data_IF_261526872323
#
_entry.id   IF_261526872323
#
_cell.length_a   1.000
_cell.length_b   1.000
_cell.length_c   1.000
_cell.angle_alpha   90.00
_cell.angle_beta   90.00
_cell.angle_gamma   90.00
#
_symmetry.space_group_name_H-M   'P 1'
#
loop_
_entity.id
_entity.type
_entity.pdbx_description
1 polymer ?
#
# COMPACT_ATOMS: atom_id res chain seq x y z
N UNK A 1 3.49 -17.46 -33.51
CA UNK A 1 3.30 -17.15 -32.28
C UNK A 1 1.77 -16.29 -32.46
N UNK A 2 1.01 -16.30 -31.49
CA UNK A 2 -0.29 -15.71 -31.47
C UNK A 2 -0.27 -14.57 -31.19
N UNK A 3 -1.68 -13.57 -31.44
CA UNK A 3 -2.03 -12.43 -31.50
C UNK A 3 -2.03 -11.86 -29.87
N UNK A 4 -1.84 -12.69 -29.20
CA UNK A 4 -2.02 -12.90 -27.46
C UNK A 4 -0.67 -11.83 -27.13
N UNK A 5 -0.91 -10.70 -26.03
CA UNK A 5 -0.03 -9.80 -25.65
C UNK A 5 0.18 -10.81 -24.61
N UNK A 6 -0.56 -11.42 -23.77
CA UNK A 6 -0.90 -12.28 -22.42
C UNK A 6 0.28 -13.21 -22.64
N UNK A 7 0.36 -14.08 -23.76
CA UNK A 7 1.21 -15.04 -23.81
C UNK A 7 2.62 -14.82 -24.36
N UNK A 8 2.73 -14.03 -25.06
CA UNK A 8 3.85 -12.91 -25.19
C UNK A 8 4.27 -12.40 -23.99
N UNK A 9 3.87 -11.62 -23.21
CA UNK A 9 4.37 -11.60 -22.02
C UNK A 9 4.60 -12.65 -20.99
N UNK A 10 4.07 -13.56 -21.04
CA UNK A 10 4.43 -14.70 -19.97
C UNK A 10 5.74 -15.27 -20.49
N UNK A 11 5.75 -15.45 -21.62
CA UNK A 11 6.62 -16.21 -22.64
C UNK A 11 8.00 -15.57 -22.28
N UNK A 12 8.11 -13.96 -22.26
CA UNK A 12 9.11 -13.04 -21.69
C UNK A 12 9.65 -13.35 -20.20
N UNK A 13 8.47 -13.19 -19.45
CA UNK A 13 9.08 -13.45 -18.10
C UNK A 13 9.06 -14.61 -17.80
N UNK A 14 9.18 -15.67 -17.99
CA UNK A 14 9.45 -17.07 -17.97
C UNK A 14 11.14 -17.60 -18.43
N UNK A 15 11.50 -16.40 -19.37
CA UNK A 15 12.76 -16.66 -20.07
C UNK A 15 13.57 -15.40 -19.09
N UNK A 16 13.04 -14.79 -18.40
CA UNK A 16 13.54 -13.55 -17.79
C UNK A 16 14.65 -14.40 -16.49
N UNK A 17 15.97 -14.14 -16.83
CA UNK A 17 17.14 -14.41 -15.77
C UNK A 17 16.48 -13.64 -14.89
N UNK A 18 16.12 -14.38 -13.44
CA UNK A 18 16.23 -13.35 -12.03
C UNK A 18 17.43 -13.19 -11.34
N UNK A 19 18.38 -12.37 -11.98
CA UNK A 19 19.84 -11.48 -12.06
C UNK A 19 20.46 -11.22 -10.27
N UNK A 20 19.24 -11.55 -9.23
CA UNK A 20 19.82 -11.41 -7.51
C UNK A 20 18.74 -12.35 -7.02
N UNK A 21 18.62 -13.73 -7.49
CA UNK A 21 17.90 -14.63 -6.90
C UNK A 21 18.74 -14.89 -5.95
N UNK A 22 18.47 -15.20 -4.58
CA UNK A 22 18.84 -15.69 -3.71
C UNK A 22 19.36 -16.78 -3.76
N UNK A 23 20.61 -16.78 -3.55
CA UNK A 23 21.62 -18.23 -3.35
C UNK A 23 22.21 -18.28 -2.21
N UNK A 24 22.74 -17.26 -1.20
CA UNK A 24 23.61 -16.93 0.06
C UNK A 24 23.70 -18.54 0.48
N UNK A 25 24.92 -19.50 1.18
CA UNK A 25 24.96 -19.83 2.12
C UNK A 25 25.34 -19.74 3.53
N UNK A 26 25.81 -18.22 3.81
CA UNK A 26 26.20 -17.79 4.87
C UNK A 26 25.41 -16.22 5.03
N UNK A 27 25.24 -15.77 6.46
CA UNK A 27 24.85 -14.71 7.04
C UNK A 27 25.69 -13.74 5.95
N UNK A 28 27.04 -14.00 6.00
CA UNK A 28 27.66 -12.51 5.19
C UNK A 28 27.28 -12.70 3.88
N UNK A 29 27.30 -13.28 2.97
CA UNK A 29 26.48 -13.69 1.92
C UNK A 29 25.46 -12.58 1.87
N UNK A 30 24.83 -13.53 2.88
CA UNK A 30 22.79 -13.44 2.41
C UNK A 30 22.95 -10.97 2.98
N UNK A 31 24.29 -10.53 3.63
CA UNK A 31 24.05 -9.23 4.28
C UNK A 31 24.48 -8.40 2.92
N UNK A 32 25.08 -9.32 2.42
CA UNK A 32 26.08 -8.22 0.61
C UNK A 32 24.43 -8.65 -0.48
N UNK A 33 24.41 -9.77 -0.56
CA UNK A 33 22.61 -10.28 -1.27
C UNK A 33 21.55 -9.23 -1.27
N UNK A 34 21.67 -9.16 0.32
CA UNK A 34 20.34 -7.48 0.71
C UNK A 34 20.85 -6.20 0.44
N UNK A 35 22.40 -6.04 0.22
CA UNK A 35 22.50 -4.17 0.13
C UNK A 35 22.53 -4.38 -1.23
N UNK A 36 22.65 -4.95 -2.57
CA UNK A 36 23.06 -5.23 -3.70
C UNK A 36 21.96 -5.66 -4.08
N UNK A 37 20.46 -6.08 -3.64
CA UNK A 37 18.88 -6.24 -3.76
C UNK A 37 18.57 -5.29 -3.54
N UNK A 38 18.74 -4.10 -2.25
CA UNK A 38 18.03 -3.06 -2.03
C UNK A 38 18.24 -1.93 -3.29
N UNK A 39 19.53 -1.89 -3.08
CA UNK A 39 20.51 -0.79 -4.46
C UNK A 39 19.45 -0.57 -5.27
N UNK A 40 19.93 -1.88 -6.35
CA UNK A 40 18.94 -2.42 -7.17
C UNK A 40 17.45 -2.48 -7.66
N UNK A 41 16.72 -2.69 -6.46
CA UNK A 41 15.16 -2.99 -6.33
C UNK A 41 14.78 -0.78 -6.38
N UNK A 42 15.73 -0.28 -5.84
CA UNK A 42 15.95 1.34 -5.74
C UNK A 42 15.40 1.55 -6.95
N UNK A 43 16.73 1.52 -7.79
CA UNK A 43 16.67 1.87 -9.11
C UNK A 43 15.10 1.54 -10.12
N UNK A 44 15.31 0.40 -9.78
CA UNK A 44 14.10 -0.46 -10.98
C UNK A 44 13.20 0.15 -10.54
N UNK A 45 12.39 0.58 -9.20
CA UNK A 45 11.50 1.60 -9.03
C UNK A 45 11.36 3.30 -9.44
N UNK A 46 12.46 3.68 -9.94
CA UNK A 46 12.98 5.06 -10.19
C UNK A 46 13.24 6.05 -8.74
N UNK A 47 13.63 5.41 -8.50
CA UNK A 47 14.32 6.25 -6.70
C UNK A 47 13.42 6.00 -5.59
N UNK A 48 13.59 7.08 -4.87
CA UNK A 48 12.35 7.61 -3.97
C UNK A 48 12.46 8.80 -3.85
N UNK A 49 10.81 9.49 -3.85
CA UNK A 49 10.44 10.99 -4.12
C UNK A 49 11.33 12.05 -2.96
N UNK A 50 11.72 13.06 -3.41
CA UNK A 50 12.57 13.51 -1.79
C UNK A 50 10.90 13.62 -0.55
N UNK A 51 12.02 13.93 0.40
CA UNK A 51 11.25 13.87 2.17
C UNK A 51 10.40 15.06 1.93
N UNK A 52 9.36 15.27 2.25
CA UNK A 52 8.54 16.52 2.56
C UNK A 52 8.16 16.55 4.29
N UNK A 53 8.12 17.56 4.55
CA UNK A 53 7.22 17.52 6.19
C UNK A 53 6.14 16.83 6.04
N UNK A 54 5.60 16.17 6.77
CA UNK A 54 4.46 14.82 7.13
C UNK A 54 3.05 15.72 6.80
N UNK A 55 2.57 16.79 7.57
CA UNK A 55 1.64 17.65 7.85
C UNK A 55 0.33 16.55 7.55
N UNK A 56 0.64 15.97 8.84
CA UNK A 56 -0.72 15.24 9.17
C UNK A 56 -1.51 15.97 9.30
N UNK A 57 -3.06 15.60 9.07
CA UNK A 57 -4.25 16.38 9.82
C UNK A 57 -5.51 14.93 10.18
N UNK A 58 -6.31 15.26 11.32
CA UNK A 58 -7.11 14.42 11.57
C UNK A 58 -8.23 15.31 11.31
N UNK A 59 -9.13 14.59 10.40
CA UNK A 59 -10.36 15.61 9.77
C UNK A 59 -11.78 14.81 10.61
N UNK A 60 -11.52 13.66 11.25
CA UNK A 60 -12.70 13.45 12.12
C UNK A 60 -11.92 12.26 13.04
N UNK A 61 -12.66 12.13 14.31
CA UNK A 61 -12.52 11.08 15.15
C UNK A 61 -14.06 10.02 15.82
N UNK A 62 -13.74 8.99 15.48
CA UNK A 62 -14.64 8.02 16.08
C UNK A 62 -14.52 6.95 17.03
N UNK A 63 -15.52 7.59 18.20
CA UNK A 63 -15.34 6.34 19.40
C UNK A 63 -16.06 5.27 18.67
N UNK A 64 -15.50 4.05 18.67
CA UNK A 64 -15.99 2.52 18.69
C UNK A 64 -16.08 1.57 19.73
N UNK A 65 -16.35 0.16 19.72
CA UNK A 65 -16.08 -0.74 20.78
C UNK A 65 -14.50 -1.17 20.88
N UNK A 66 -14.22 -0.76 22.08
CA UNK A 66 -12.82 -1.10 22.25
C UNK A 66 -11.74 -0.12 21.64
N UNK A 67 -12.16 0.68 20.76
CA UNK A 67 -10.79 1.55 19.99
C UNK A 67 -11.65 3.04 19.58
N UNK A 68 -10.63 4.17 19.21
CA UNK A 68 -11.02 4.88 18.45
C UNK A 68 -10.32 4.62 17.04
N UNK A 69 -11.25 5.52 16.23
CA UNK A 69 -11.27 5.41 14.53
C UNK A 69 -10.62 6.81 14.17
N UNK A 70 -9.75 7.20 13.56
CA UNK A 70 -9.17 8.83 13.16
C UNK A 70 -9.17 8.54 11.28
N UNK A 71 -9.84 9.28 10.80
CA UNK A 71 -9.50 9.73 9.47
C UNK A 71 -8.45 10.59 9.68
N UNK A 72 -7.37 10.16 9.01
CA UNK A 72 -5.99 10.91 8.79
C UNK A 72 -5.39 11.18 7.40
N UNK A 73 -5.49 12.65 7.20
CA UNK A 73 -4.48 12.90 5.64
C UNK A 73 -3.27 13.12 6.21
N UNK A 74 -1.93 12.86 5.23
CA UNK A 74 -0.96 13.65 5.62
C UNK A 74 -0.27 12.94 3.85
N UNK A 75 0.80 14.27 3.93
CA UNK A 75 1.98 14.35 2.93
C UNK A 75 2.76 13.10 2.67
N UNK A 76 3.23 12.25 1.69
CA UNK A 76 3.87 11.49 1.32
C UNK A 76 4.99 11.93 0.15
N UNK A 77 4.67 12.95 -0.86
CA UNK A 77 5.76 13.51 -1.66
C UNK A 77 4.56 14.69 -1.88
N UNK A 78 5.82 16.21 -2.45
CA UNK A 78 5.10 17.40 -2.84
C UNK A 78 4.04 16.81 -3.72
N UNK A 79 2.98 17.50 -3.62
CA UNK A 79 1.70 17.39 -4.04
C UNK A 79 1.13 16.59 -3.82
N UNK A 80 0.86 15.64 -3.10
CA UNK A 80 0.18 14.17 -3.04
C UNK A 80 -0.27 13.63 -1.43
N UNK A 81 -1.32 13.99 -1.45
CA UNK A 81 -2.14 13.70 -0.17
C UNK A 81 -2.52 12.35 -0.22
N UNK A 82 -1.73 11.97 0.57
CA UNK A 82 -2.71 10.05 1.31
C UNK A 82 -4.12 10.31 1.91
N UNK A 83 -4.14 9.54 2.12
CA UNK A 83 -6.13 9.21 3.10
C UNK A 83 -5.36 7.68 3.88
N UNK A 84 -5.59 8.03 5.02
CA UNK A 84 -5.53 7.02 5.78
C UNK A 84 -6.67 6.85 6.88
N UNK A 85 -6.56 5.29 7.55
CA UNK A 85 -7.43 5.08 9.20
C UNK A 85 -6.17 4.71 9.72
N UNK A 86 -6.50 5.79 11.33
CA UNK A 86 -5.28 5.53 12.44
C UNK A 86 -6.44 5.00 13.22
N UNK A 87 -6.47 3.72 13.95
CA UNK A 87 -7.38 2.79 15.09
C UNK A 87 -6.10 2.43 15.96
N UNK A 88 -7.18 3.39 17.05
CA UNK A 88 -6.04 2.86 18.15
C UNK A 88 -7.11 2.43 19.33
N UNK A 89 -6.32 1.34 20.21
CA UNK A 89 -7.06 0.85 20.95
C UNK A 89 -7.22 1.56 21.88
N UNK A 90 -8.63 1.51 23.41
CA UNK A 90 -8.47 2.58 24.15
C UNK A 90 -7.65 2.26 25.07
N UNK A 91 -7.37 1.27 25.17
CA UNK A 91 -6.33 1.08 26.52
C UNK A 91 -4.81 1.33 26.06
N UNK A 92 -4.57 1.61 24.73
CA UNK A 92 -2.93 1.99 24.23
C UNK A 92 -2.18 2.76 24.97
N UNK A 93 -1.05 2.01 25.25
CA UNK A 93 0.25 2.79 25.47
C UNK A 93 0.72 3.53 24.87
N UNK A 94 1.17 4.51 24.52
CA UNK A 94 2.12 5.08 23.82
C UNK A 94 3.66 5.33 24.64
N UNK A 95 4.96 5.10 23.81
CA UNK A 95 5.21 4.19 22.51
C UNK A 95 4.68 2.81 22.66
N UNK A 96 3.41 2.10 21.84
CA UNK A 96 2.99 0.59 21.46
C UNK A 96 3.18 0.48 20.51
N UNK A 97 3.23 -1.07 20.45
CA UNK A 97 3.40 -2.04 18.86
C UNK A 97 2.10 -1.13 17.79
N UNK A 98 2.32 -0.78 16.51
CA UNK A 98 2.04 0.12 15.27
C UNK A 98 1.90 -1.18 14.43
N UNK A 99 1.07 -1.34 13.12
CA UNK A 99 1.02 -2.46 12.41
C UNK A 99 0.46 -1.41 11.08
N UNK A 100 1.19 -1.35 9.99
CA UNK A 100 1.15 -0.19 8.64
C UNK A 100 -0.16 -1.46 7.86
N UNK A 101 -1.33 -1.37 7.59
CA UNK A 101 -2.58 -2.35 7.08
C UNK A 101 -1.96 -1.85 5.68
N UNK A 102 -2.04 -2.36 4.83
CA UNK A 102 -2.25 -1.99 3.19
C UNK A 102 -3.12 -2.82 2.73
N UNK A 103 -4.61 -2.52 2.26
CA UNK A 103 -5.78 -3.41 1.32
C UNK A 103 -4.88 -3.70 0.35
N UNK A 104 -5.85 -4.88 -0.07
CA UNK A 104 -5.38 -6.15 -1.45
C UNK A 104 -6.05 -4.89 -2.56
N UNK A 105 -6.13 -5.48 -3.69
CA UNK A 105 -7.16 -5.11 -4.97
C UNK A 105 -7.99 -4.89 -4.71
N UNK A 106 -9.11 -3.57 -5.07
CA UNK A 106 -10.14 -3.22 -4.86
C UNK A 106 -11.11 -2.52 -4.27
N UNK A 107 -11.86 -2.17 -3.14
CA UNK A 107 -12.58 -1.30 -2.58
C UNK A 107 -11.36 -0.54 -1.24
N UNK A 108 -10.44 -0.65 -1.11
CA UNK A 108 -9.06 0.61 -0.84
C UNK A 108 -9.60 -0.28 0.76
N UNK A 109 -9.34 1.01 1.83
CA UNK A 109 -9.46 0.83 3.17
C UNK A 109 -10.68 0.69 3.92
N UNK A 110 -11.72 0.60 3.63
CA UNK A 110 -12.83 0.58 3.73
C UNK A 110 -13.21 -1.06 3.84
N UNK A 111 -12.88 -2.12 3.38
CA UNK A 111 -12.49 -3.04 3.09
C UNK A 111 -11.95 -3.60 4.38
N UNK A 112 -11.03 -2.93 5.02
CA UNK A 112 -10.01 -3.53 6.06
C UNK A 112 -10.34 -3.35 7.57
N UNK A 113 -11.27 -2.12 7.21
CA UNK A 113 -11.51 -1.75 8.59
C UNK A 113 -12.98 -1.89 9.12
N UNK A 114 -13.88 -2.35 8.55
CA UNK A 114 -15.30 -2.79 9.04
C UNK A 114 -16.25 -1.83 8.01
N UNK A 115 -16.10 -1.30 7.05
CA UNK A 115 -16.84 -0.61 6.49
C UNK A 115 -17.37 -0.91 5.38
N UNK A 116 -16.27 -1.76 4.39
CA UNK A 116 -17.30 -2.37 3.50
C UNK A 116 -18.60 -3.49 3.94
N UNK A 117 -19.38 -3.25 2.73
CA UNK A 117 -20.68 -4.36 2.98
C UNK A 117 -19.94 -5.72 2.92
N UNK A 118 -19.29 -6.09 1.89
CA UNK A 118 -18.22 -7.24 1.09
C UNK A 118 -16.89 -7.16 1.50
N UNK A 119 -16.44 -7.50 2.87
CA UNK A 119 -15.11 -7.56 3.09
C UNK A 119 -14.07 -8.13 2.45
N UNK A 120 -12.91 -8.02 1.63
CA UNK A 120 -12.21 -9.06 0.98
C UNK A 120 -11.05 -9.23 1.31
N UNK A 121 -11.23 -9.05 3.15
CA UNK A 121 -9.53 -9.66 3.86
C UNK A 121 -9.90 -9.32 5.02
N UNK A 122 -11.02 -9.87 5.47
CA UNK A 122 -11.01 -10.41 6.55
C UNK A 122 -11.21 -9.26 7.79
N UNK A 123 -11.07 -8.15 7.18
CA UNK A 123 -11.12 -6.63 8.48
C UNK A 123 -9.59 -6.88 9.18
N UNK A 124 -8.72 -7.46 8.38
CA UNK A 124 -7.09 -7.22 9.23
C UNK A 124 -6.71 -6.15 9.76
N UNK A 125 -7.31 -4.93 9.58
CA UNK A 125 -6.89 -3.76 10.70
C UNK A 125 -7.90 -3.71 11.91
N UNK A 126 -8.65 -4.30 11.71
CA UNK A 126 -9.66 -4.36 12.81
C UNK A 126 -9.25 -5.99 13.81
N UNK A 127 -8.64 -6.63 13.56
CA UNK A 127 -7.98 -7.81 14.14
C UNK A 127 -6.75 -7.32 14.67
N UNK A 128 -5.81 -6.14 14.02
CA UNK A 128 -4.69 -5.71 14.73
C UNK A 128 -5.28 -5.21 15.90
N UNK A 129 -5.77 -4.64 15.88
CA UNK A 129 -6.33 -2.94 16.82
C UNK A 129 -6.93 -4.26 18.10
N UNK A 130 -7.55 -5.26 17.92
CA UNK A 130 -8.29 -6.43 18.86
C UNK A 130 -6.87 -7.06 19.69
N UNK A 131 -5.79 -7.06 18.49
CA UNK A 131 -4.96 -7.61 19.42
C UNK A 131 -3.79 -6.68 20.14
N UNK A 132 -4.44 -5.29 20.38
CA UNK A 132 -3.97 -4.70 21.15
C UNK A 132 -2.70 -3.46 20.22
N UNK A 133 -3.22 -3.63 19.02
CA UNK A 133 -1.62 -2.66 18.14
C UNK A 133 -2.41 -1.91 17.73
N UNK A 134 -1.89 -0.22 17.65
CA UNK A 134 -2.12 0.50 17.05
C UNK A 134 -2.27 0.06 15.30
N UNK A 135 -3.35 0.82 14.39
CA UNK A 135 -3.03 0.02 13.14
C UNK A 135 -3.26 1.65 12.22
N UNK A 136 -2.55 1.65 11.01
CA UNK A 136 -2.20 2.52 10.33
C UNK A 136 -3.05 1.96 8.86
N UNK A 137 -4.51 1.77 8.60
CA UNK A 137 -4.73 1.58 7.16
C UNK A 137 -4.76 2.38 6.40
N UNK A 138 -3.70 2.33 5.22
CA UNK A 138 -3.15 3.12 4.12
C UNK A 138 -3.93 3.04 2.93
N UNK A 139 -4.59 4.20 2.25
CA UNK A 139 -5.05 4.29 0.74
C UNK A 139 -4.52 4.19 -0.30
N UNK A 140 -4.04 3.22 -0.56
CA UNK A 140 -3.29 3.02 -1.94
C UNK A 140 -3.77 4.21 -3.06
N UNK A 141 -3.02 4.34 -3.89
CA UNK A 141 -2.92 5.54 -4.61
C UNK A 141 -3.81 4.69 -5.71
N UNK A 142 -4.81 5.10 -6.45
CA UNK A 142 -6.32 4.76 -7.33
C UNK A 142 -7.15 3.88 -6.77
N UNK A 143 -7.03 4.08 -5.55
CA UNK A 143 -8.10 2.92 -4.55
C UNK A 143 -8.94 3.42 -3.81
N UNK A 144 -10.25 3.21 -3.70
CA UNK A 144 -11.17 3.65 -2.48
C UNK A 144 -11.00 5.16 -2.73
N UNK A 145 -10.86 5.76 -1.49
CA UNK A 145 -10.84 7.06 -1.29
C UNK A 145 -9.87 7.92 -2.77
N UNK A 146 -8.45 7.41 -3.15
CA UNK A 146 -7.87 8.03 -3.92
C UNK A 146 -8.03 7.76 -5.30
N UNK A 147 -9.28 7.18 -5.82
CA UNK A 147 -9.86 6.93 -7.48
C UNK A 147 -10.02 8.42 -7.87
N UNK A 148 -9.45 8.23 -9.35
CA UNK A 148 -10.16 9.25 -10.15
C UNK A 148 -12.02 9.28 -10.02
N UNK A 149 -12.11 10.31 -11.08
CA UNK A 149 -13.40 10.58 -11.04
C UNK A 149 -14.44 9.72 -11.85
N UNK A 150 -13.54 8.58 -13.11
CA UNK A 150 -14.46 7.64 -14.05
C UNK A 150 -14.01 6.52 -12.81
N UNK A 151 -13.50 5.99 -11.78
CA UNK A 151 -13.41 4.84 -11.13
C UNK A 151 -14.72 5.17 -10.13
N UNK A 152 -14.86 6.34 -9.48
CA UNK A 152 -15.81 6.66 -8.84
C UNK A 152 -17.15 6.11 -9.12
N UNK A 153 -17.48 6.92 -10.47
CA UNK A 153 -18.51 6.57 -10.95
C UNK A 153 -19.23 5.17 -11.37
N UNK A 154 -18.38 4.31 -11.66
CA UNK A 154 -18.59 2.76 -12.02
C UNK A 154 -18.82 1.79 -10.52
N UNK A 155 -18.40 2.39 -9.68
CA UNK A 155 -18.76 1.96 -8.59
C UNK A 155 -17.63 1.39 -7.78
N UNK A 156 -17.99 1.26 -6.17
CA UNK A 156 -16.71 1.32 -5.03
C UNK A 156 -15.60 0.07 -5.21
N UNK A 157 -15.87 -1.13 -6.20
CA UNK A 157 -14.55 -1.64 -6.56
C UNK A 157 -13.75 -1.33 -7.39
N UNK A 158 -14.43 -0.34 -7.98
CA UNK A 158 -13.52 0.01 -9.36
C UNK A 158 -12.17 0.83 -9.09
N UNK A 159 -11.29 0.38 -9.64
CA UNK A 159 -9.54 1.57 -9.22
C UNK A 159 -9.14 2.18 -10.63
N UNK A 160 -8.30 3.09 -10.52
CA UNK A 160 -7.57 3.81 -11.29
C UNK A 160 -6.53 3.55 -11.51
N UNK A 161 -6.18 2.38 -10.98
CA UNK A 161 -4.44 1.89 -10.40
C UNK A 161 -4.01 2.17 -11.53
N UNK A 162 -4.33 1.34 -12.56
CA UNK A 162 -3.82 1.52 -14.05
C UNK A 162 -3.20 2.50 -15.01
N UNK A 163 -4.47 3.95 -14.97
CA UNK A 163 -3.61 5.11 -15.73
C UNK A 163 -3.01 5.15 -14.38
N UNK A 164 -2.80 6.05 -12.96
CA UNK A 164 -2.11 5.27 -12.65
C UNK A 164 -0.36 5.47 -12.64
N UNK A 165 -0.69 3.82 -12.96
CA UNK A 165 1.00 3.04 -13.02
C UNK A 165 1.07 3.26 -14.22
N UNK A 166 0.92 3.56 -15.32
CA UNK A 166 0.83 3.42 -16.61
C UNK A 166 1.86 5.00 -16.54
N UNK A 167 1.13 6.01 -15.99
CA UNK A 167 1.91 7.89 -15.74
C UNK A 167 3.07 7.62 -14.99
N UNK A 168 2.95 6.46 -14.14
CA UNK A 168 4.40 6.23 -13.22
C UNK A 168 5.32 5.67 -13.98
N UNK A 169 4.76 4.74 -15.31
CA UNK A 169 5.93 3.92 -15.27
C UNK A 169 6.73 4.88 -17.14
N UNK A 170 5.88 6.17 -17.39
CA UNK A 170 5.95 7.23 -18.05
C UNK A 170 7.17 7.90 -17.88
N UNK A 171 7.02 7.70 -16.55
CA UNK A 171 8.03 9.38 -15.69
C UNK A 171 9.10 8.71 -15.38
N UNK A 172 9.65 7.30 -15.83
CA UNK A 172 10.59 6.52 -15.27
C UNK A 172 10.58 5.88 -13.78
N UNK A 173 8.81 6.23 -13.12
CA UNK A 173 8.47 5.61 -11.72
C UNK A 173 7.95 4.12 -12.21
N UNK A 174 7.55 3.06 -10.99
CA UNK A 174 6.48 2.59 -10.89
C UNK A 174 5.60 2.44 -9.85
#
# INVERSE_FOLDING_TARGET
>A
MGLDSLEYSLFRYERSERKLAFRAGTLEEARAWQVKLRRKLRELLGGFPRRVPLEPEVLESVELDGYTRETVLFQSREGLTVFSYFLVPKEFKAPGPAVVCLPGHGQGVDAIVGMAEEPYQANFALQCVREGFAALAIEQLGFGHRRDERARKEGPGRTSCQPAAGAALLLGET
#
